data_IF_954318474083
#
_entry.id   IF_954318474083
#
_cell.length_a   1.000
_cell.length_b   1.000
_cell.length_c   1.000
_cell.angle_alpha   90.00
_cell.angle_beta   90.00
_cell.angle_gamma   90.00
#
_symmetry.space_group_name_H-M   'P 1'
#
loop_
_entity.id
_entity.type
_entity.pdbx_description
1 polymer ?
#
# COMPACT_ATOMS: atom_id res chain seq x y z
N UNK A 1 60.75 -47.56 31.06
CA UNK A 1 59.94 -46.53 31.38
C UNK A 1 59.22 -45.25 30.69
N UNK A 2 58.46 -45.26 29.82
CA UNK A 2 57.78 -44.32 29.08
C UNK A 2 56.43 -43.79 29.60
N UNK A 3 57.10 -41.87 30.21
CA UNK A 3 55.78 -41.60 31.02
C UNK A 3 54.98 -41.49 30.00
N UNK A 4 53.63 -41.02 30.85
CA UNK A 4 52.36 -40.88 30.45
C UNK A 4 52.39 -39.60 30.09
N UNK A 5 51.94 -39.07 28.69
CA UNK A 5 51.79 -37.57 28.98
C UNK A 5 50.57 -37.42 28.71
N UNK A 6 49.70 -36.42 29.77
CA UNK A 6 48.34 -36.09 29.92
C UNK A 6 48.12 -34.65 28.60
N UNK A 7 47.53 -35.50 27.47
CA UNK A 7 46.69 -34.54 27.18
C UNK A 7 45.61 -33.57 27.68
N UNK A 8 45.21 -31.98 27.85
CA UNK A 8 45.02 -30.89 28.64
C UNK A 8 43.97 -31.24 27.40
N UNK A 9 42.65 -31.18 26.96
CA UNK A 9 41.87 -31.02 26.30
C UNK A 9 41.30 -29.60 27.11
N UNK A 10 41.74 -28.77 25.55
CA UNK A 10 41.11 -27.20 26.21
C UNK A 10 39.65 -27.33 25.03
N UNK A 11 38.68 -27.39 26.32
CA UNK A 11 37.06 -27.03 25.16
C UNK A 11 36.94 -25.86 24.75
N UNK A 12 37.20 -25.60 23.82
CA UNK A 12 37.06 -23.89 23.08
C UNK A 12 35.48 -24.00 22.97
N UNK A 13 34.59 -23.65 23.73
CA UNK A 13 32.85 -22.96 23.88
C UNK A 13 32.89 -22.10 22.98
N UNK A 14 32.81 -22.28 22.25
CA UNK A 14 32.38 -21.82 20.78
C UNK A 14 30.76 -20.93 21.10
N UNK A 15 30.87 -19.61 21.56
CA UNK A 15 29.16 -18.88 21.81
C UNK A 15 29.22 -18.79 20.59
N UNK A 16 28.28 -19.34 19.85
CA UNK A 16 27.50 -18.87 19.02
C UNK A 16 26.40 -17.66 19.03
N UNK A 17 26.72 -16.46 18.93
CA UNK A 17 25.99 -15.68 18.43
C UNK A 17 25.39 -15.45 17.28
N UNK A 18 24.41 -15.62 17.83
CA UNK A 18 23.34 -15.63 16.51
C UNK A 18 23.12 -14.37 16.67
N UNK A 19 23.67 -13.34 15.61
CA UNK A 19 23.22 -11.99 15.40
C UNK A 19 21.52 -12.44 14.84
N UNK A 20 20.71 -12.43 15.70
CA UNK A 20 19.74 -11.91 15.19
C UNK A 20 19.40 -10.36 14.42
N UNK A 21 19.41 -10.92 13.08
CA UNK A 21 19.69 -9.43 12.07
C UNK A 21 18.18 -9.58 11.60
N UNK A 22 17.51 -8.49 12.64
CA UNK A 22 16.25 -8.03 12.60
C UNK A 22 16.06 -6.99 11.54
N UNK A 23 15.45 -7.84 10.51
CA UNK A 23 14.95 -7.28 8.85
C UNK A 23 14.19 -6.08 9.45
N UNK A 24 15.12 -5.10 9.21
CA UNK A 24 14.68 -3.76 9.09
C UNK A 24 13.42 -2.99 8.65
N UNK A 25 12.54 -3.26 8.90
CA UNK A 25 11.41 -2.06 8.35
C UNK A 25 9.94 -2.52 7.83
N UNK A 26 10.16 -3.49 7.81
CA UNK A 26 8.49 -4.03 7.50
C UNK A 26 7.47 -4.42 8.13
N UNK A 27 6.14 -4.41 8.13
CA UNK A 27 5.51 -4.47 9.03
C UNK A 27 4.95 -5.95 9.30
N UNK A 28 5.32 -6.91 10.40
CA UNK A 28 5.55 -8.21 10.03
C UNK A 28 4.32 -9.45 9.91
N UNK A 29 3.14 -8.59 10.03
CA UNK A 29 2.52 -9.56 9.41
C UNK A 29 1.84 -9.44 7.50
N UNK A 30 2.76 -8.76 7.11
CA UNK A 30 2.80 -9.13 5.83
C UNK A 30 3.38 -10.60 5.38
N UNK A 31 2.81 -11.18 4.25
CA UNK A 31 3.19 -12.62 4.18
C UNK A 31 4.16 -12.76 3.41
N UNK A 32 5.07 -13.43 3.34
CA UNK A 32 6.38 -13.86 2.06
C UNK A 32 5.76 -15.14 1.89
N UNK A 33 6.22 -14.97 0.51
CA UNK A 33 5.82 -16.52 -0.23
C UNK A 33 5.49 -16.01 -1.95
N UNK A 34 5.63 -17.33 -2.42
CA UNK A 34 4.66 -16.66 -3.90
C UNK A 34 3.01 -15.93 -3.82
N UNK A 35 2.57 -15.27 -4.68
CA UNK A 35 1.35 -14.73 -4.92
C UNK A 35 0.51 -15.36 -5.16
N UNK A 36 0.71 -16.01 -5.90
CA UNK A 36 0.03 -17.20 -6.04
C UNK A 36 -0.39 -17.69 -5.07
N UNK A 37 -0.01 -18.41 -4.42
CA UNK A 37 -0.09 -19.32 -3.58
C UNK A 37 -0.84 -18.85 -2.21
N UNK A 38 -0.67 -17.20 -1.87
CA UNK A 38 -1.14 -16.50 -0.93
C UNK A 38 -2.59 -16.63 -1.55
N UNK A 39 -2.92 -16.01 -3.04
CA UNK A 39 -4.31 -16.04 -3.41
C UNK A 39 -5.03 -17.04 -3.21
N UNK A 40 -4.68 -18.00 -3.36
CA UNK A 40 -5.33 -19.15 -2.91
C UNK A 40 -5.84 -19.52 -1.75
N UNK A 41 -4.99 -19.59 -0.81
CA UNK A 41 -4.79 -19.10 0.51
C UNK A 41 -6.47 -18.05 1.27
N UNK A 42 -6.28 -17.24 0.33
CA UNK A 42 -7.19 -16.08 0.79
C UNK A 42 -8.27 -16.75 0.71
N UNK A 43 -8.75 -17.51 -0.90
CA UNK A 43 -9.84 -17.94 -1.65
C UNK A 43 -10.30 -19.18 -0.52
N UNK A 44 -9.36 -19.74 0.34
CA UNK A 44 -9.96 -20.90 0.99
C UNK A 44 -10.07 -21.04 2.43
N UNK A 45 -9.42 -19.73 2.96
CA UNK A 45 -10.00 -19.33 3.88
C UNK A 45 -11.46 -18.44 3.99
N UNK A 46 -11.49 -17.79 3.02
CA UNK A 46 -12.47 -16.75 2.77
C UNK A 46 -12.19 -15.13 2.78
N UNK A 47 -11.41 -14.95 2.96
CA UNK A 47 -10.56 -13.79 3.08
C UNK A 47 -10.78 -13.26 1.95
N UNK A 48 -10.21 -11.97 1.83
CA UNK A 48 -10.05 -11.15 1.04
C UNK A 48 -8.06 -10.84 0.66
N UNK A 49 -7.82 -10.88 -0.70
CA UNK A 49 -5.75 -10.76 -0.67
C UNK A 49 -5.82 -9.36 -1.20
N UNK A 50 -5.15 -8.91 -0.52
CA UNK A 50 -4.49 -7.32 -0.09
C UNK A 50 -2.90 -7.14 -0.74
N UNK A 51 -2.97 -6.70 -2.04
CA UNK A 51 -1.31 -6.31 -2.00
C UNK A 51 -0.85 -5.31 -2.00
N UNK A 52 0.21 -4.80 -1.29
CA UNK A 52 1.05 -3.40 -1.46
C UNK A 52 2.23 -3.83 -2.53
N UNK A 53 2.16 -2.96 -3.34
CA UNK A 53 3.46 -2.75 -4.78
C UNK A 53 4.30 -1.86 -3.99
N UNK A 54 5.45 -2.22 -3.82
CA UNK A 54 6.39 -1.32 -3.55
C UNK A 54 7.65 -1.60 -4.37
N UNK A 55 9.02 -0.42 -3.95
CA UNK A 55 10.24 -0.84 -3.96
C UNK A 55 11.08 -0.14 -3.58
N UNK A 56 12.28 -0.37 -3.07
CA UNK A 56 13.39 -0.15 -2.18
C UNK A 56 13.39 1.42 -1.93
N UNK A 57 13.49 1.81 -3.34
CA UNK A 57 13.71 3.18 -3.67
C UNK A 57 12.12 4.20 -3.41
N UNK A 58 11.37 3.34 -3.16
CA UNK A 58 9.96 4.05 -2.69
C UNK A 58 9.85 4.74 -1.62
N UNK A 59 9.92 5.98 -1.51
CA UNK A 59 10.35 6.70 -0.04
C UNK A 59 8.82 6.72 0.19
N UNK A 60 7.55 7.11 -0.35
CA UNK A 60 5.89 7.13 0.01
C UNK A 60 5.59 5.61 0.33
N UNK A 61 6.23 4.70 -0.36
CA UNK A 61 5.71 3.72 0.32
C UNK A 61 6.38 2.85 1.90
N UNK A 62 7.57 3.34 2.55
CA UNK A 62 8.50 3.09 3.50
C UNK A 62 7.54 4.43 4.20
N UNK A 63 6.87 5.35 4.16
CA UNK A 63 5.60 6.26 4.90
C UNK A 63 4.67 5.64 5.19
N UNK A 64 4.22 4.91 4.36
CA UNK A 64 2.98 4.05 4.43
C UNK A 64 3.26 2.78 5.32
N UNK A 65 4.66 2.33 5.46
CA UNK A 65 5.09 1.14 5.90
C UNK A 65 5.03 1.90 7.62
N UNK A 66 5.59 3.11 7.77
CA UNK A 66 6.07 3.38 9.34
C UNK A 66 4.41 4.44 10.16
N UNK A 67 3.82 4.64 9.26
CA UNK A 67 2.67 5.49 9.86
C UNK A 67 1.09 4.89 9.66
N UNK A 68 0.97 4.32 8.85
CA UNK A 68 -0.50 3.44 8.48
C UNK A 68 -0.34 1.93 8.71
N UNK A 69 0.75 1.10 8.20
CA UNK A 69 0.68 -0.20 8.78
C UNK A 69 1.41 -0.70 9.87
N UNK A 70 1.54 0.87 10.67
CA UNK A 70 2.47 0.03 12.14
C UNK A 70 1.14 0.55 13.09
N UNK A 71 -0.09 0.63 12.53
CA UNK A 71 -1.38 1.27 13.52
C UNK A 71 -2.01 -0.41 13.35
N UNK A 72 -2.47 -0.29 14.71
CA UNK A 72 -2.86 -1.75 15.48
C UNK A 72 -4.17 -2.47 14.75
N UNK A 73 -4.93 -0.98 14.40
CA UNK A 73 -6.50 -1.74 13.85
C UNK A 73 -6.10 -1.88 12.71
N UNK A 74 -5.37 -1.41 12.05
CA UNK A 74 -4.50 -1.67 10.69
C UNK A 74 -4.60 -2.64 10.63
N UNK A 75 -3.22 -3.02 11.30
CA UNK A 75 -2.83 -4.65 11.26
C UNK A 75 -4.22 -5.52 11.95
N UNK A 76 -4.89 -5.10 12.51
CA UNK A 76 -5.83 -5.72 13.38
C UNK A 76 -6.98 -6.33 11.90
N UNK A 77 -7.06 -5.28 11.34
CA UNK A 77 -8.34 -5.24 10.08
C UNK A 77 -7.73 -6.38 9.08
N UNK A 78 -6.25 -6.19 8.85
CA UNK A 78 -5.38 -7.13 7.69
C UNK A 78 -5.64 -8.64 8.03
N UNK A 79 -4.95 -8.71 9.53
CA UNK A 79 -4.24 -10.08 9.79
C UNK A 79 -5.81 -10.94 9.85
N UNK A 80 -6.97 -10.27 10.21
CA UNK A 80 -8.57 -10.98 10.48
C UNK A 80 -9.24 -11.50 9.25
N UNK A 81 -9.14 -10.65 8.04
CA UNK A 81 -9.87 -10.12 7.38
C UNK A 81 -9.46 -10.51 5.49
N UNK A 82 -8.24 -9.73 5.70
CA UNK A 82 -7.59 -10.30 4.44
C UNK A 82 -6.34 -11.22 4.57
N UNK A 83 -5.63 -11.74 3.40
CA UNK A 83 -4.13 -12.15 3.58
C UNK A 83 -3.53 -11.36 2.68
N UNK A 84 -2.91 -10.22 3.73
CA UNK A 84 -1.69 -9.09 2.81
C UNK A 84 -0.69 -9.51 2.37
N UNK A 85 0.17 -9.12 1.13
CA UNK A 85 1.40 -9.17 0.88
C UNK A 85 2.21 -7.62 0.32
N UNK A 86 3.15 -7.48 0.55
CA UNK A 86 3.80 -6.71 -0.03
C UNK A 86 4.94 -7.23 -1.65
N UNK A 87 4.77 -6.88 -2.70
CA UNK A 87 5.61 -6.90 -3.59
C UNK A 87 6.34 -6.22 -4.25
N UNK A 88 7.80 -6.39 -4.05
CA UNK A 88 8.73 -5.57 -4.46
C UNK A 88 8.79 -5.40 -6.37
N UNK A 89 8.60 -4.27 -6.71
CA UNK A 89 8.60 -4.64 -7.95
C UNK A 89 10.01 -4.44 -8.72
N UNK A 90 11.26 -4.45 -8.30
CA UNK A 90 12.09 -4.62 -8.58
C UNK A 90 12.68 -6.31 -8.41
N UNK A 91 11.92 -6.98 -8.00
CA UNK A 91 12.54 -8.41 -7.97
C UNK A 91 11.85 -9.21 -8.92
N UNK A 92 11.74 -10.14 -9.91
CA UNK A 92 11.32 -11.40 -10.98
C UNK A 92 9.95 -11.03 -10.84
N UNK A 93 9.55 -11.79 -9.97
CA UNK A 93 7.81 -11.86 -9.53
C UNK A 93 7.06 -10.53 -9.57
N UNK A 94 7.60 -10.05 -8.77
CA UNK A 94 7.09 -8.32 -8.78
C UNK A 94 6.98 -7.51 -9.84
N UNK A 95 7.86 -7.39 -11.12
CA UNK A 95 8.30 -6.92 -12.09
C UNK A 95 6.98 -7.99 -13.31
N UNK A 96 6.91 -8.98 -13.02
CA UNK A 96 6.30 -9.97 -14.23
C UNK A 96 4.58 -9.13 -13.48
N UNK A 97 4.24 -9.04 -11.93
CA UNK A 97 3.38 -8.54 -11.75
C UNK A 97 2.75 -7.04 -11.64
N UNK A 98 3.74 -6.16 -12.22
CA UNK A 98 3.65 -4.81 -12.12
C UNK A 98 3.31 -4.68 -13.48
N UNK A 99 3.75 -5.58 -14.51
CA UNK A 99 3.72 -5.97 -15.99
C UNK A 99 2.04 -6.02 -16.09
N UNK A 100 1.56 -7.36 -15.51
CA UNK A 100 0.13 -7.98 -15.34
C UNK A 100 -0.52 -6.96 -15.30
N UNK A 101 -0.66 -5.95 -13.96
CA UNK A 101 -1.95 -5.26 -13.38
C UNK A 101 -1.33 -3.89 -14.02
N UNK A 102 -0.02 -3.71 -14.93
CA UNK A 102 -0.13 -2.34 -15.48
C UNK A 102 0.13 -1.01 -14.05
N UNK A 103 1.24 -1.68 -13.00
CA UNK A 103 1.60 -0.67 -12.12
C UNK A 103 2.68 0.36 -12.45
N UNK A 104 1.75 1.59 -12.69
CA UNK A 104 2.94 2.51 -13.37
C UNK A 104 3.42 3.33 -12.35
N UNK A 105 2.86 3.47 -11.01
CA UNK A 105 3.19 4.59 -9.71
C UNK A 105 3.46 3.39 -8.34
N UNK A 106 4.14 4.38 -7.64
CA UNK A 106 3.96 3.68 -6.22
C UNK A 106 3.63 4.50 -5.25
N UNK A 107 3.31 4.35 -4.00
CA UNK A 107 2.90 3.05 -3.61
C UNK A 107 1.52 2.65 -5.04
N UNK A 108 1.28 1.01 -4.80
CA UNK A 108 -0.46 0.69 -5.54
C UNK A 108 -0.86 -0.62 -4.19
N UNK A 109 -1.96 -0.21 -4.12
CA UNK A 109 -2.49 -1.25 -3.49
C UNK A 109 -3.55 -1.51 -4.43
N UNK A 110 -3.97 -3.08 -4.01
CA UNK A 110 -4.84 -3.75 -4.49
C UNK A 110 -5.38 -4.54 -4.23
N UNK A 111 -6.89 -4.50 -4.12
CA UNK A 111 -7.53 -5.64 -3.05
C UNK A 111 -8.09 -6.54 -4.22
N UNK A 112 -8.39 -8.17 -3.77
CA UNK A 112 -8.63 -8.57 -4.49
C UNK A 112 -9.78 -9.66 -3.56
N UNK A 113 -11.23 -10.21 -4.19
CA UNK A 113 -12.48 -10.45 -3.61
C UNK A 113 -11.82 -12.02 -3.51
N UNK A 114 -12.21 -12.38 -2.41
CA UNK A 114 -11.95 -14.48 -2.58
C UNK A 114 -12.01 -15.36 -3.63
N UNK A 115 -12.60 -14.52 -5.01
CA UNK A 115 -12.50 -15.34 -5.90
C UNK A 115 -11.58 -14.90 -6.98
N UNK A 116 -10.69 -13.99 -6.36
CA UNK A 116 -9.72 -13.59 -7.22
C UNK A 116 -9.69 -12.24 -8.05
N UNK A 117 -11.13 -11.63 -8.03
CA UNK A 117 -11.11 -10.42 -8.69
C UNK A 117 -11.17 -9.31 -8.22
N UNK A 118 -10.44 -8.09 -8.74
CA UNK A 118 -10.02 -6.90 -8.24
C UNK A 118 -11.33 -6.15 -7.92
N UNK A 119 -11.29 -5.85 -6.81
CA UNK A 119 -12.34 -4.85 -6.06
C UNK A 119 -12.03 -3.84 -5.73
N UNK A 120 -10.44 -3.29 -5.57
CA UNK A 120 -9.85 -2.24 -5.09
C UNK A 120 -8.62 -1.94 -6.05
N UNK A 121 -8.42 -0.34 -5.81
CA UNK A 121 -6.86 -0.02 -7.00
C UNK A 121 -6.74 1.24 -5.96
N UNK A 122 -5.60 1.58 -5.45
CA UNK A 122 -5.11 2.88 -4.83
C UNK A 122 -3.79 3.19 -5.39
N UNK A 123 -3.54 3.92 -6.02
CA UNK A 123 -2.16 4.31 -6.80
C UNK A 123 -1.38 5.93 -5.87
N UNK A 124 -2.24 6.11 -4.64
CA UNK A 124 -1.64 7.51 -3.61
C UNK A 124 -1.35 6.74 -1.91
N UNK A 125 -0.53 7.52 -1.71
CA UNK A 125 -0.69 7.27 -0.06
C UNK A 125 -2.15 7.16 0.54
N UNK A 126 -2.13 6.90 1.74
CA UNK A 126 -3.62 7.08 2.59
C UNK A 126 -3.17 7.36 3.97
N UNK A 127 -4.22 7.61 5.00
CA UNK A 127 -3.90 7.91 6.03
C UNK A 127 -4.91 6.64 7.18
N UNK A 128 -4.60 6.71 7.84
CA UNK A 128 -4.98 5.54 8.75
C UNK A 128 -6.74 5.53 8.62
N UNK A 129 -7.54 6.40 8.70
CA UNK A 129 -8.55 6.42 8.73
C UNK A 129 -9.47 6.26 7.20
N UNK A 130 -8.67 6.53 6.31
CA UNK A 130 -9.02 6.05 4.80
C UNK A 130 -8.57 4.76 4.83
N UNK A 131 -7.03 4.54 4.51
CA UNK A 131 -7.08 2.73 4.79
C UNK A 131 -7.70 1.70 5.30
N UNK A 132 -8.87 2.21 6.92
CA UNK A 132 -9.71 1.22 7.82
C UNK A 132 -11.06 2.10 6.85
N UNK A 133 -11.32 2.87 6.47
CA UNK A 133 -12.70 3.13 5.91
C UNK A 133 -12.77 2.37 4.20
N UNK A 134 -11.72 2.14 3.84
CA UNK A 134 -11.56 1.49 2.49
C UNK A 134 -12.01 -0.21 2.98
N UNK A 135 -10.88 -1.11 3.93
CA UNK A 135 -11.04 -2.12 4.44
C UNK A 135 -12.67 -2.41 4.89
N UNK A 136 -12.92 -1.58 5.63
CA UNK A 136 -14.33 -1.97 6.14
C UNK A 136 -15.53 -2.31 5.25
N UNK A 137 -14.98 -1.66 4.37
CA UNK A 137 -16.22 -1.08 3.21
C UNK A 137 -16.33 -2.65 2.36
N UNK A 138 -14.81 -2.78 1.81
CA UNK A 138 -15.02 -4.14 1.22
C UNK A 138 -14.60 -5.32 1.66
N UNK A 139 -14.72 -5.45 3.28
CA UNK A 139 -14.86 -6.78 3.92
C UNK A 139 -16.46 -6.91 4.56
N UNK A 140 -17.41 -7.27 3.25
CA UNK A 140 -18.75 -7.69 3.25
C UNK A 140 -18.87 -9.18 2.74
N UNK A 141 -19.85 -10.39 3.02
CA UNK A 141 -19.91 -11.72 2.71
C UNK A 141 -20.14 -11.59 1.15
N UNK A 142 -19.92 -10.28 -0.03
CA UNK A 142 -19.92 -10.63 -1.36
C UNK A 142 -18.83 -10.92 -1.77
N UNK A 143 -17.58 -10.68 -1.04
CA UNK A 143 -15.91 -10.95 -1.27
C UNK A 143 -15.26 -11.51 -0.67
N UNK A 144 -16.20 -12.50 0.49
CA UNK A 144 -15.68 -13.41 1.56
C UNK A 144 -15.96 -14.67 1.29
N UNK A 145 -16.00 -14.77 -0.19
CA UNK A 145 -16.37 -16.13 -0.67
C UNK A 145 -15.51 -17.48 -0.28
N UNK A 146 -15.80 -18.60 0.15
CA UNK A 146 -15.30 -20.04 0.42
C UNK A 146 -14.80 -20.56 -0.94
N UNK A 147 -14.38 -20.14 -1.65
CA UNK A 147 -13.71 -21.47 -2.52
C UNK A 147 -13.66 -22.94 -2.29
N UNK A 148 -14.31 -23.92 -2.69
CA UNK A 148 -13.97 -24.95 -2.33
C UNK A 148 -13.56 -25.85 -3.66
N UNK A 149 -12.49 -26.25 -4.30
CA UNK A 149 -12.21 -26.77 -5.05
C UNK A 149 -12.41 -28.35 -5.42
N UNK A 150 -13.34 -28.67 -5.97
CA UNK A 150 -14.08 -30.32 -6.32
C UNK A 150 -12.32 -31.14 -6.56
N UNK A 151 -12.42 -32.45 -6.25
CA UNK A 151 -11.52 -33.28 -6.67
C UNK A 151 -11.38 -33.33 -8.06
N UNK A 152 -10.08 -33.14 -9.18
CA UNK A 152 -10.61 -33.45 -10.49
C UNK A 152 -11.13 -32.44 -11.29
N UNK A 153 -11.42 -31.35 -11.29
CA UNK A 153 -12.13 -30.37 -11.58
C UNK A 153 -10.80 -29.19 -12.46
N UNK A 154 -11.12 -29.34 -13.84
CA UNK A 154 -9.94 -28.09 -14.21
C UNK A 154 -10.50 -26.50 -14.04
N UNK A 155 -9.92 -25.49 -13.32
CA UNK A 155 -10.96 -24.39 -13.21
C UNK A 155 -11.07 -23.80 -14.80
N UNK A 156 -12.20 -23.95 -14.93
CA UNK A 156 -12.99 -23.73 -16.28
C UNK A 156 -14.52 -24.23 -16.38
N UNK A 157 -14.93 -23.47 -16.15
CA UNK A 157 -16.57 -23.18 -16.11
C UNK A 157 -17.55 -22.12 -16.71
N UNK A 158 -17.43 -22.30 -18.19
CA UNK A 158 -17.99 -20.91 -19.07
C UNK A 158 -19.38 -19.99 -18.73
N UNK A 159 -20.01 -19.98 -17.39
CA UNK A 159 -20.92 -19.38 -16.96
C UNK A 159 -20.29 -17.99 -16.36
N UNK A 160 -19.37 -18.15 -15.77
CA UNK A 160 -18.77 -17.19 -15.56
C UNK A 160 -18.24 -15.64 -15.80
N UNK A 161 -18.47 -15.94 -17.31
CA UNK A 161 -18.09 -14.82 -18.75
C UNK A 161 -18.86 -13.55 -18.62
N UNK A 162 -20.18 -14.14 -18.87
CA UNK A 162 -21.46 -13.03 -18.77
C UNK A 162 -21.45 -12.75 -17.44
N UNK A 163 -21.60 -12.68 -16.40
CA UNK A 163 -21.79 -12.20 -15.11
C UNK A 163 -20.06 -11.16 -14.47
N UNK A 164 -19.18 -11.60 -15.54
CA UNK A 164 -18.02 -10.86 -14.99
C UNK A 164 -18.11 -9.89 -16.07
N UNK A 165 -18.72 -9.98 -17.44
CA UNK A 165 -18.74 -8.93 -17.90
C UNK A 165 -19.95 -7.73 -17.86
N UNK A 166 -20.87 -8.05 -17.06
CA UNK A 166 -21.97 -7.22 -16.43
C UNK A 166 -21.49 -6.18 -15.47
N UNK A 167 -20.80 -7.04 -14.71
CA UNK A 167 -19.90 -6.85 -13.34
C UNK A 167 -18.56 -5.65 -13.90
N UNK A 168 -18.14 -6.14 -14.73
CA UNK A 168 -17.10 -5.08 -15.25
C UNK A 168 -17.55 -4.24 -16.13
N UNK A 169 -18.40 -4.21 -16.53
CA UNK A 169 -19.38 -2.95 -16.96
C UNK A 169 -19.58 -2.32 -15.54
N UNK A 170 -20.24 -2.77 -14.75
CA UNK A 170 -20.57 -1.47 -13.91
C UNK A 170 -19.32 -1.17 -13.04
N UNK A 171 -18.47 -1.99 -12.89
CA UNK A 171 -17.22 -1.02 -12.22
C UNK A 171 -16.69 -0.42 -13.22
N UNK A 172 -16.59 -0.58 -14.37
CA UNK A 172 -16.02 0.83 -15.39
C UNK A 172 -17.12 1.79 -15.30
N UNK A 173 -18.11 1.99 -15.50
CA UNK A 173 -19.30 2.77 -15.03
C UNK A 173 -18.96 3.34 -13.94
N UNK A 174 -18.77 2.62 -12.36
CA UNK A 174 -18.20 3.16 -11.50
C UNK A 174 -16.86 4.15 -11.15
N UNK A 175 -15.73 3.54 -12.22
CA UNK A 175 -14.83 4.19 -12.20
C UNK A 175 -14.89 5.64 -12.93
N UNK A 176 -15.71 5.43 -14.00
CA UNK A 176 -16.07 6.60 -14.84
C UNK A 176 -17.45 7.73 -14.45
N UNK A 177 -18.17 6.97 -13.22
CA UNK A 177 -18.65 7.59 -12.48
C UNK A 177 -17.89 8.82 -11.46
N UNK A 178 -16.97 8.17 -11.12
CA UNK A 178 -15.58 8.72 -9.88
C UNK A 178 -15.12 9.30 -10.40
N UNK A 179 -14.41 8.98 -11.74
CA UNK A 179 -13.38 9.60 -12.54
C UNK A 179 -14.36 11.00 -12.83
N UNK A 180 -15.60 11.03 -12.99
CA UNK A 180 -16.04 12.23 -13.95
C UNK A 180 -16.34 13.58 -12.37
N UNK A 181 -16.57 12.17 -11.19
CA UNK A 181 -16.84 13.29 -9.90
C UNK A 181 -15.68 13.97 -9.44
N UNK A 182 -14.73 13.73 -9.34
CA UNK A 182 -14.04 13.93 -8.20
C UNK A 182 -12.65 14.66 -9.13
N UNK A 183 -12.99 15.69 -9.71
CA UNK A 183 -11.98 16.48 -10.15
C UNK A 183 -11.85 17.39 -8.40
N UNK A 184 -11.35 17.06 -7.80
CA UNK A 184 -10.68 17.33 -6.10
C UNK A 184 -9.26 18.27 -6.16
N UNK A 185 -9.77 19.55 -6.59
CA UNK A 185 -8.84 20.82 -6.13
C UNK A 185 -8.07 20.51 -5.07
N UNK A 186 -6.45 20.18 -4.82
CA UNK A 186 -6.09 20.88 -3.95
C UNK A 186 -5.09 21.68 -3.72
N UNK A 187 -4.17 22.09 -2.66
CA UNK A 187 -3.18 23.19 -2.60
C UNK A 187 -1.86 22.67 -2.43
N UNK A 188 -1.27 23.19 -3.74
CA UNK A 188 0.45 22.66 -3.82
C UNK A 188 1.05 23.38 -2.52
N UNK A 189 1.72 22.98 -1.22
CA UNK A 189 2.33 23.57 -0.68
C UNK A 189 3.65 24.00 -0.49
N UNK A 190 4.02 23.00 -1.87
CA UNK A 190 5.69 23.97 -2.01
C UNK A 190 6.09 22.41 -2.94
N UNK A 191 7.08 22.66 -3.81
CA UNK A 191 7.90 21.32 -4.34
C UNK A 191 9.18 21.56 -3.94
N UNK A 192 9.73 20.09 -3.42
CA UNK A 192 10.86 20.23 -3.44
C UNK A 192 11.72 18.73 -3.61
N UNK A 193 12.96 19.09 -3.47
CA UNK A 193 13.66 18.60 -4.47
C UNK A 193 14.61 17.10 -3.89
N UNK A 194 14.26 17.11 -2.54
CA UNK A 194 14.66 16.21 -1.81
C UNK A 194 13.32 15.96 -0.55
N UNK A 195 13.54 14.56 -0.05
CA UNK A 195 12.42 14.10 0.83
C UNK A 195 12.64 14.82 2.10
N UNK A 196 13.19 15.05 2.98
CA UNK A 196 13.51 15.79 4.05
C UNK A 196 12.83 16.79 3.96
N UNK A 197 13.13 17.53 3.01
CA UNK A 197 12.10 19.03 3.06
C UNK A 197 10.75 19.32 2.80
N UNK A 198 10.44 18.13 2.03
CA UNK A 198 9.09 17.76 2.08
C UNK A 198 8.51 17.12 2.85
N UNK A 199 9.21 16.24 3.91
CA UNK A 199 8.83 15.73 5.02
C UNK A 199 8.40 16.72 6.50
N UNK A 200 9.51 17.52 6.32
CA UNK A 200 9.61 18.77 7.34
C UNK A 200 8.34 19.28 6.99
N UNK A 201 8.03 20.14 5.53
CA UNK A 201 6.41 20.30 5.54
C UNK A 201 5.59 20.04 6.04
N UNK A 202 5.55 18.79 5.71
CA UNK A 202 4.40 17.93 5.89
C UNK A 202 3.90 17.67 7.50
N UNK A 203 5.14 17.62 8.62
CA UNK A 203 5.02 17.66 9.55
C UNK A 203 4.56 19.07 10.26
N UNK A 204 5.14 19.92 9.88
CA UNK A 204 4.72 21.59 9.98
C UNK A 204 3.19 21.65 9.67
N UNK A 205 2.95 21.61 8.75
CA UNK A 205 1.16 21.52 8.59
C UNK A 205 0.94 20.36 9.03
N UNK A 206 0.89 19.53 9.19
CA UNK A 206 0.00 18.45 10.35
C UNK A 206 0.01 19.31 11.71
N UNK A 207 0.73 19.61 12.08
CA UNK A 207 0.57 20.57 13.39
C UNK A 207 -0.12 21.60 14.02
N UNK A 208 -1.05 22.06 12.46
CA UNK A 208 -1.54 23.34 12.14
C UNK A 208 -2.87 23.24 11.97
N UNK A 209 -3.16 22.36 10.74
CA UNK A 209 -3.94 21.89 9.73
C UNK A 209 -4.86 20.42 9.78
N UNK A 210 -5.83 20.22 9.96
CA UNK A 210 -6.52 18.70 9.96
C UNK A 210 -6.56 18.67 8.62
N UNK A 211 -6.75 19.07 6.89
CA UNK A 211 -7.10 18.38 6.44
C UNK A 211 -5.79 17.63 5.93
N UNK A 212 -6.16 16.98 4.98
CA UNK A 212 -5.46 15.82 4.83
C UNK A 212 -4.31 16.26 3.84
N UNK A 213 -3.17 15.79 3.94
CA UNK A 213 -1.62 16.12 3.45
C UNK A 213 -1.06 14.97 2.67
N UNK A 214 -0.81 15.32 1.30
CA UNK A 214 -0.35 13.95 0.60
C UNK A 214 0.94 14.57 -0.28
N UNK A 215 1.88 13.31 -0.58
CA UNK A 215 3.21 13.54 -1.22
C UNK A 215 2.87 13.34 -2.66
N UNK A 216 2.81 13.90 -4.04
CA UNK A 216 3.05 13.80 -4.98
C UNK A 216 4.34 13.65 -5.93
N UNK A 217 4.66 12.31 -6.32
CA UNK A 217 5.95 11.94 -6.96
C UNK A 217 5.72 13.05 -8.36
N UNK A 218 6.64 13.76 -8.92
CA UNK A 218 6.65 14.92 -9.62
C UNK A 218 8.01 14.70 -10.80
N UNK A 219 8.23 13.70 -11.12
CA UNK A 219 8.91 13.18 -11.99
C UNK A 219 9.00 13.83 -13.96
N UNK A 220 10.21 14.70 -14.31
CA UNK A 220 10.40 15.31 -15.00
C UNK A 220 12.18 15.68 -15.28
N UNK A 221 12.28 15.11 -16.61
CA UNK A 221 13.76 15.18 -16.68
C UNK A 221 14.93 14.02 -15.77
N UNK A 222 14.42 13.15 -15.81
CA UNK A 222 15.14 12.19 -14.91
C UNK A 222 15.21 12.78 -13.32
N UNK A 223 14.47 13.75 -13.03
CA UNK A 223 14.53 14.35 -11.13
C UNK A 223 13.39 14.07 -10.96
N UNK A 224 13.29 13.23 -9.61
CA UNK A 224 12.22 13.05 -8.87
C UNK A 224 11.80 14.69 -8.06
N UNK A 225 11.16 14.83 -7.94
CA UNK A 225 10.52 16.16 -7.10
C UNK A 225 9.13 15.72 -6.29
N UNK A 226 9.42 16.30 -4.95
CA UNK A 226 7.96 15.98 -4.44
C UNK A 226 7.06 17.15 -3.89
N UNK A 227 6.46 17.04 -5.11
CA UNK A 227 4.64 18.08 -4.22
C UNK A 227 3.80 17.50 -3.30
N UNK A 228 4.10 18.61 -2.33
CA UNK A 228 3.21 18.30 -1.67
C UNK A 228 1.76 19.25 -1.19
N UNK A 229 1.11 18.25 -1.38
CA UNK A 229 -0.38 18.81 -1.36
C UNK A 229 -1.21 18.45 -0.26
N UNK A 230 -2.43 19.98 0.04
CA UNK A 230 -3.10 19.68 0.80
C UNK A 230 -4.65 20.43 0.46
N UNK A 231 -5.55 19.68 1.48
CA UNK A 231 -6.91 19.20 1.36
C UNK A 231 -7.22 18.55 0.10
N UNK A 232 -8.68 18.88 -0.18
CA UNK A 232 -9.65 17.53 -1.06
C UNK A 232 -10.74 18.71 -1.13
N UNK A 233 -10.95 19.59 -1.98
CA UNK A 233 -11.91 20.33 -2.61
C UNK A 233 -12.59 20.32 -3.74
N UNK A 234 -14.00 20.36 -3.61
CA UNK A 234 -14.78 19.46 -4.70
C UNK A 234 -15.25 20.71 -5.42
N UNK A 235 -14.65 22.02 -5.14
CA UNK A 235 -14.90 23.09 -6.25
C UNK A 235 -13.65 23.78 -6.17
N UNK A 236 -13.23 24.41 -7.35
CA UNK A 236 -12.43 25.95 -7.11
C UNK A 236 -12.04 26.85 -6.20
N UNK A 237 -14.12 27.30 -6.38
CA UNK A 237 -14.25 27.96 -5.23
C UNK A 237 -13.76 28.28 -3.87
N UNK A 238 -13.74 26.74 -3.20
CA UNK A 238 -13.86 26.01 -2.33
C UNK A 238 -12.35 25.99 -1.92
N UNK A 239 -11.61 25.61 -2.76
CA UNK A 239 -10.20 25.72 -2.75
C UNK A 239 -9.35 27.37 -2.61
N UNK A 240 -10.29 28.24 -3.41
CA UNK A 240 -9.67 29.55 -3.52
C UNK A 240 -10.27 29.83 -1.88
N UNK A 241 -11.15 29.98 -1.80
CA UNK A 241 -11.19 30.21 0.05
C UNK A 241 -10.32 29.82 1.20
N UNK A 242 -10.06 28.15 1.26
CA UNK A 242 -9.05 28.17 1.90
C UNK A 242 -7.94 28.61 1.38
N UNK A 243 -7.49 28.71 0.52
CA UNK A 243 -6.03 29.36 0.01
C UNK A 243 -6.01 30.93 0.22
N UNK A 244 -7.10 31.45 0.64
CA UNK A 244 -6.87 32.83 1.01
C UNK A 244 -6.97 33.12 2.49
N UNK A 245 -7.77 31.83 3.37
CA UNK A 245 -7.26 31.57 4.55
C UNK A 245 -6.02 31.13 4.83
N UNK A 246 -5.17 30.83 4.66
CA UNK A 246 -3.72 30.18 4.30
C UNK A 246 -3.02 31.60 4.28
N UNK A 247 -3.06 32.04 3.33
CA UNK A 247 -2.30 33.44 3.18
C UNK A 247 -2.98 34.84 4.23
N UNK A 248 -4.33 34.85 4.70
CA UNK A 248 -4.74 36.31 5.00
C UNK A 248 -4.00 35.63 6.96
N UNK A 249 -4.14 34.57 7.21
CA UNK A 249 -4.27 34.09 8.49
C UNK A 249 -3.00 33.31 9.20
N UNK A 250 -2.24 33.00 8.02
CA UNK A 250 -0.94 31.60 8.03
C UNK A 250 -0.12 32.22 7.71
N UNK A 251 0.05 33.34 6.43
CA UNK A 251 1.16 34.26 5.61
C UNK A 251 1.43 32.71 4.93
N UNK A 252 0.82 31.51 4.29
CA UNK A 252 1.00 30.83 3.73
C UNK A 252 1.18 30.56 2.27
N UNK A 253 1.97 30.86 1.25
CA UNK A 253 1.58 30.98 -0.09
C UNK A 253 0.77 29.43 -0.85
N UNK A 254 0.05 29.18 -1.87
CA UNK A 254 0.45 27.57 -2.11
C UNK A 254 -0.69 27.96 -3.47
N UNK A 255 -0.54 26.86 -4.37
CA UNK A 255 -1.09 27.10 -5.79
C UNK A 255 -2.33 26.08 -6.14
N UNK A 256 -3.43 26.08 -6.48
CA UNK A 256 -4.34 25.66 -6.76
C UNK A 256 -3.65 24.40 -7.67
N UNK A 257 -4.06 23.15 -7.84
CA UNK A 257 -4.06 21.86 -8.86
C UNK A 257 -5.44 21.55 -8.79
#
# INVERSE_FOLDING_TARGET
MKKKMRFLAVMILTLSINCIYGESGFPHYFNKGEVKEMMQKAGSEGKLFFIDFYADWCTPCKWMDQTVFSDKEVEQMLTENYIPIKVNIDEIEGFELKQKYKVGVLPTIMVFNSKGQVVERIEETMNVDELLKMLILHNNPNNKVKIKHDFNVSPGGNKDQLAKREMTQAYLRYIESESRQNKNYRLQMGMYYDYQSAFDKVETLKRTFLEPIIVVNDIKDEKVRFKVMMGEFQTMSEAESFQKILHDDFSIESIIN
#
